data_IF_747646970754
#
_entry.id   IF_747646970754
#
_cell.length_a   1.000
_cell.length_b   1.000
_cell.length_c   1.000
_cell.angle_alpha   90.00
_cell.angle_beta   90.00
_cell.angle_gamma   90.00
#
_symmetry.space_group_name_H-M   'P 1'
#
loop_
_entity.id
_entity.type
_entity.pdbx_description
1 polymer ?
#
# COMPACT_ATOMS: atom_id res chain seq x y z
N UNK A 1 -13.64 -5.00 2.51
CA UNK A 1 -14.96 -5.82 2.15
C UNK A 1 -15.15 -6.63 0.14
N UNK A 2 -14.99 -5.34 -0.52
CA UNK A 2 -15.02 -5.50 -1.91
C UNK A 2 -13.92 -6.38 -2.24
N UNK A 3 -12.71 -6.56 -1.90
CA UNK A 3 -11.27 -6.91 -2.15
C UNK A 3 -11.27 -6.28 -3.54
N UNK A 4 -9.83 -6.16 -3.93
CA UNK A 4 -8.91 -5.43 -4.46
C UNK A 4 -8.22 -6.38 -5.90
N UNK A 5 -9.59 -7.00 -6.46
CA UNK A 5 -9.37 -7.55 -7.84
C UNK A 5 -8.97 -6.74 -9.33
N UNK A 6 -8.40 -7.15 -10.02
CA UNK A 6 -7.98 -6.83 -11.61
C UNK A 6 -9.04 -6.46 -11.88
N UNK A 7 -10.55 -6.95 -12.24
CA UNK A 7 -11.54 -7.17 -12.81
C UNK A 7 -12.38 -6.23 -11.85
N UNK A 8 -12.38 -5.37 -10.74
CA UNK A 8 -13.42 -5.10 -10.30
C UNK A 8 -13.93 -3.57 -11.02
N UNK A 9 -14.95 -3.21 -11.38
CA UNK A 9 -15.80 -2.30 -11.95
C UNK A 9 -15.07 -0.91 -11.18
N UNK A 10 -15.27 -0.02 -11.84
CA UNK A 10 -14.24 0.89 -11.44
C UNK A 10 -15.03 1.78 -11.79
N UNK A 11 -16.28 2.95 -11.01
CA UNK A 11 -15.96 2.98 -9.23
C UNK A 11 -17.23 1.66 -8.78
N UNK A 12 -16.36 0.69 -7.66
CA UNK A 12 -17.36 0.13 -6.74
C UNK A 12 -18.63 0.82 -6.53
N UNK A 13 -19.88 0.24 -6.49
CA UNK A 13 -21.00 0.82 -5.28
C UNK A 13 -21.27 0.03 -4.62
N UNK A 14 -22.18 0.54 -3.33
CA UNK A 14 -22.57 -0.38 -2.58
C UNK A 14 -23.53 -1.79 -2.75
N UNK A 15 -23.95 -1.60 -4.40
CA UNK A 15 -24.66 -3.28 -4.60
C UNK A 15 -23.70 -4.15 -5.41
N UNK A 16 -22.50 -3.15 -5.60
CA UNK A 16 -21.40 -4.46 -5.82
C UNK A 16 -20.91 -5.71 -4.88
N UNK A 17 -20.54 -6.66 -5.25
CA UNK A 17 -20.60 -7.87 -4.48
C UNK A 17 -19.15 -8.13 -3.46
N UNK A 18 -19.57 -8.35 -2.22
CA UNK A 18 -18.52 -8.36 -1.38
C UNK A 18 -17.53 -9.61 -1.94
N UNK A 19 -16.61 -10.04 -2.04
CA UNK A 19 -15.38 -10.58 -2.53
C UNK A 19 -14.45 -10.32 -1.73
N UNK A 20 -13.84 -10.36 -0.24
CA UNK A 20 -12.61 -10.50 0.75
C UNK A 20 -11.76 -11.64 0.00
N UNK A 21 -10.73 -10.86 0.04
CA UNK A 21 -9.27 -11.45 -0.04
C UNK A 21 -9.44 -12.64 0.69
N UNK A 22 -9.11 -14.22 0.05
CA UNK A 22 -8.63 -15.29 1.67
C UNK A 22 -7.53 -14.78 2.45
N UNK A 23 -6.72 -14.81 1.77
CA UNK A 23 -5.73 -14.21 2.41
C UNK A 23 -5.03 -13.21 3.21
N UNK A 24 -6.34 -11.95 3.08
CA UNK A 24 -6.80 -10.84 4.08
C UNK A 24 -7.91 -11.11 4.90
N UNK A 25 -7.54 -11.85 6.23
CA UNK A 25 -7.90 -12.16 6.86
C UNK A 25 -9.34 -11.17 7.75
N UNK A 26 -8.40 -9.48 7.98
CA UNK A 26 -9.32 -8.73 8.54
C UNK A 26 -10.47 -8.67 7.32
N UNK A 27 -10.71 -8.42 6.34
CA UNK A 27 -11.06 -7.76 5.01
C UNK A 27 -12.51 -9.16 5.56
N UNK A 28 -11.59 -10.58 5.67
CA UNK A 28 -13.02 -11.81 5.59
C UNK A 28 -13.77 -11.33 7.57
N UNK A 29 -13.09 -10.90 8.70
CA UNK A 29 -14.01 -10.86 9.40
C UNK A 29 -14.68 -9.24 9.07
N UNK A 30 -14.01 -8.36 8.13
CA UNK A 30 -15.22 -6.74 8.15
C UNK A 30 -16.58 -7.49 7.77
N UNK A 31 -16.56 -8.74 6.75
CA UNK A 31 -17.35 -9.44 5.51
C UNK A 31 -18.33 -9.88 6.38
N UNK A 32 -17.61 -10.65 7.17
CA UNK A 32 -18.62 -11.13 8.04
C UNK A 32 -19.32 -10.20 9.28
N UNK A 33 -18.75 -9.54 9.83
CA UNK A 33 -19.36 -8.13 10.63
C UNK A 33 -20.73 -7.23 9.92
N UNK A 34 -20.74 -7.19 8.66
CA UNK A 34 -21.36 -6.84 7.76
C UNK A 34 -22.56 -7.56 7.61
N UNK A 35 -22.28 -9.17 7.40
CA UNK A 35 -23.63 -10.15 7.13
C UNK A 35 -24.03 -10.16 8.80
N UNK A 36 -23.29 -9.73 9.79
CA UNK A 36 -24.36 -10.09 11.13
C UNK A 36 -25.05 -8.75 11.38
N UNK A 37 -24.41 -7.77 10.74
CA UNK A 37 -25.27 -6.60 10.84
C UNK A 37 -26.40 -6.46 10.34
N UNK A 38 -26.28 -6.98 9.27
CA UNK A 38 -27.66 -7.14 8.39
C UNK A 38 -28.72 -8.23 8.23
N UNK A 39 -28.49 -8.97 9.30
CA UNK A 39 -29.25 -10.12 9.84
C UNK A 39 -29.78 -9.37 10.94
N UNK A 40 -29.17 -8.41 11.84
CA UNK A 40 -29.79 -7.52 12.88
C UNK A 40 -30.26 -6.95 12.59
N UNK A 41 -30.42 -6.28 11.57
CA UNK A 41 -30.84 -4.88 11.24
C UNK A 41 -32.56 -5.93 10.46
N UNK A 42 -32.46 -6.82 9.28
CA UNK A 42 -33.46 -7.97 8.93
C UNK A 42 -35.02 -8.04 10.14
N UNK A 43 -33.75 -8.35 11.30
CA UNK A 43 -34.58 -9.08 12.85
C UNK A 43 -35.70 -8.24 13.26
N UNK A 44 -35.53 -6.76 13.22
CA UNK A 44 -36.07 -5.68 13.99
C UNK A 44 -36.68 -4.64 12.72
N UNK A 45 -38.08 -4.55 11.70
CA UNK A 45 -38.34 -3.24 10.69
C UNK A 45 -38.33 -2.19 11.18
N UNK A 46 -38.46 -1.81 12.54
CA UNK A 46 -38.17 -0.56 13.24
C UNK A 46 -36.61 0.27 13.42
N UNK A 47 -35.84 -1.09 13.34
CA UNK A 47 -34.13 -0.64 13.71
C UNK A 47 -33.94 0.04 12.05
N UNK A 48 -33.37 0.95 11.96
CA UNK A 48 -32.14 1.39 11.15
C UNK A 48 -30.73 1.11 11.42
N UNK A 49 -29.98 0.69 10.40
CA UNK A 49 -28.32 0.26 10.89
C UNK A 49 -27.68 0.53 9.80
N UNK A 50 -26.82 1.63 10.35
CA UNK A 50 -26.08 2.04 8.69
C UNK A 50 -24.96 1.46 8.78
N UNK A 51 -24.58 0.51 7.53
CA UNK A 51 -22.98 0.15 7.63
C UNK A 51 -22.21 0.99 7.23
N UNK A 52 -21.21 1.45 7.06
CA UNK A 52 -20.11 2.33 6.34
C UNK A 52 -19.06 1.88 5.96
N UNK A 53 -18.78 1.99 4.71
CA UNK A 53 -17.74 1.44 4.09
C UNK A 53 -16.82 2.49 3.75
N UNK A 54 -16.08 2.76 4.65
CA UNK A 54 -14.74 4.00 4.96
C UNK A 54 -13.75 3.50 3.18
N UNK A 55 -13.09 4.75 2.46
CA UNK A 55 -11.80 3.86 1.82
C UNK A 55 -11.02 4.28 2.58
N UNK A 56 -9.71 3.99 2.34
CA UNK A 56 -8.80 4.48 2.88
C UNK A 56 -8.71 6.06 3.89
N UNK A 57 -9.08 5.90 4.61
CA UNK A 57 -8.64 7.05 5.61
C UNK A 57 -7.60 7.33 6.31
N UNK A 58 -7.39 8.68 6.54
CA UNK A 58 -5.83 9.26 6.89
C UNK A 58 -6.47 10.52 8.00
N UNK A 59 -5.25 10.70 9.13
CA UNK A 59 -5.08 11.54 10.09
C UNK A 59 -3.49 11.59 10.27
N UNK A 60 -3.30 12.58 11.03
CA UNK A 60 -2.05 13.01 11.11
C UNK A 60 -1.94 12.64 12.89
N UNK A 61 -2.87 11.93 13.53
CA UNK A 61 -2.87 11.11 14.68
C UNK A 61 -3.12 9.92 15.11
N UNK A 62 -3.45 9.12 13.63
CA UNK A 62 -3.41 7.74 13.31
C UNK A 62 -1.88 6.62 12.86
N UNK A 63 -2.33 6.08 14.28
CA UNK A 63 -0.95 5.19 14.83
C UNK A 63 -1.45 3.88 13.83
N UNK A 64 -2.51 3.95 13.20
CA UNK A 64 -3.11 2.62 12.40
C UNK A 64 -1.97 1.66 11.55
N UNK A 65 -1.00 0.76 11.93
CA UNK A 65 -0.17 -0.29 11.00
C UNK A 65 -0.63 -0.25 10.08
N UNK A 66 -1.62 -0.85 9.97
CA UNK A 66 -2.53 -1.26 8.69
C UNK A 66 -2.58 -0.36 7.63
N UNK A 67 -2.99 0.98 8.11
CA UNK A 67 -3.19 1.80 7.40
C UNK A 67 -2.42 2.41 6.65
N UNK A 68 -1.27 3.09 7.55
CA UNK A 68 0.25 3.59 7.21
C UNK A 68 1.21 3.07 6.42
N UNK A 69 0.99 1.22 6.65
CA UNK A 69 1.71 0.23 5.67
C UNK A 69 1.00 0.42 4.45
N UNK A 70 -0.07 0.48 4.20
CA UNK A 70 -1.18 0.72 2.93
C UNK A 70 -0.93 2.00 1.99
N UNK A 71 -1.15 3.29 2.68
CA UNK A 71 -0.86 4.66 2.25
C UNK A 71 0.87 4.10 1.74
N UNK A 72 1.77 4.24 2.93
CA UNK A 72 3.11 3.65 2.45
C UNK A 72 3.26 3.01 1.02
N UNK A 73 2.86 1.79 0.73
CA UNK A 73 3.33 1.09 -0.05
C UNK A 73 2.84 1.33 -1.41
N UNK A 74 2.02 2.49 -1.18
CA UNK A 74 1.34 3.24 -2.75
C UNK A 74 2.15 4.07 -3.18
N UNK A 75 2.63 4.35 -4.43
CA UNK A 75 3.39 4.75 -4.92
C UNK A 75 5.21 4.24 -5.06
N UNK A 76 4.95 3.19 -4.02
CA UNK A 76 6.33 2.51 -4.17
C UNK A 76 6.28 1.20 -4.49
N UNK A 77 5.66 0.77 -5.57
CA UNK A 77 5.19 -0.63 -6.41
C UNK A 77 6.38 -0.67 -7.34
N UNK A 78 7.14 -1.62 -6.95
CA UNK A 78 8.76 -2.54 -8.27
C UNK A 78 7.74 -2.77 -9.29
N UNK A 79 7.73 -2.21 -10.70
CA UNK A 79 7.53 -2.72 -11.90
C UNK A 79 6.45 -2.29 -12.64
N UNK A 80 5.10 -2.23 -12.19
CA UNK A 80 4.07 -1.94 -12.68
C UNK A 80 3.37 -0.13 -12.75
N UNK A 81 2.47 0.13 -13.40
CA UNK A 81 2.13 1.56 -12.94
C UNK A 81 1.11 1.27 -11.46
N UNK A 82 0.94 2.18 -10.78
CA UNK A 82 0.50 2.33 -9.44
C UNK A 82 -1.43 2.34 -9.66
N UNK A 83 -2.18 2.01 -9.54
CA UNK A 83 -2.84 2.36 -9.25
C UNK A 83 -4.10 3.81 -9.09
N UNK A 84 -4.81 4.00 -9.46
CA UNK A 84 -5.52 5.20 -8.98
C UNK A 84 -6.02 4.76 -7.51
N UNK A 85 -6.01 5.81 -6.51
CA UNK A 85 -6.59 5.60 -5.05
C UNK A 85 -7.19 6.44 -4.77
N UNK A 86 -8.03 6.50 -3.84
CA UNK A 86 -8.98 7.51 -2.55
C UNK A 86 -8.57 7.45 -1.76
N UNK A 87 -8.24 8.60 -1.04
CA UNK A 87 -7.87 9.01 0.89
C UNK A 87 -8.82 9.68 1.42
N UNK A 88 -9.70 9.24 2.50
CA UNK A 88 -10.55 9.79 3.22
C UNK A 88 -10.07 10.77 4.12
N UNK A 89 -10.14 11.90 4.53
CA UNK A 89 -9.35 12.15 6.01
C UNK A 89 -10.86 11.89 6.73
N UNK A 90 -10.35 12.24 8.48
CA UNK A 90 -10.99 11.47 9.67
C UNK A 90 -12.35 12.27 9.83
N UNK A 91 -12.13 13.72 9.47
CA UNK A 91 -12.77 14.48 9.90
C UNK A 91 -13.82 14.49 8.96
N UNK A 92 -13.72 14.12 7.38
CA UNK A 92 -14.90 13.83 6.47
C UNK A 92 -15.79 12.20 6.82
N UNK A 93 -15.04 11.76 7.57
CA UNK A 93 -15.53 10.09 8.02
C UNK A 93 -16.48 10.72 9.35
N UNK A 94 -15.82 11.48 10.32
CA UNK A 94 -16.49 11.71 11.32
C UNK A 94 -18.02 12.09 11.05
N UNK A 95 -17.90 13.48 9.96
CA UNK A 95 -18.92 13.92 9.74
C UNK A 95 -19.66 12.90 8.88
N UNK A 96 -19.84 11.64 8.42
CA UNK A 96 -20.41 10.85 7.48
C UNK A 96 -21.62 10.02 8.76
N UNK A 97 -20.44 9.77 9.68
CA UNK A 97 -21.04 9.23 11.07
C UNK A 97 -21.97 9.94 11.07
N UNK A 98 -22.17 11.61 11.60
CA UNK A 98 -22.85 12.72 12.00
C UNK A 98 -24.16 12.26 10.76
N UNK A 99 -23.84 12.48 9.64
CA UNK A 99 -24.98 12.31 8.98
C UNK A 99 -26.08 11.58 9.14
N UNK A 100 -25.24 10.08 8.49
CA UNK A 100 -25.60 8.71 9.29
C UNK A 100 -26.69 8.23 10.75
N UNK A 101 -26.44 8.93 11.52
CA UNK A 101 -27.11 9.00 12.54
C UNK A 101 -28.57 10.02 12.83
N UNK A 102 -27.80 11.11 12.04
CA UNK A 102 -28.88 12.17 12.09
C UNK A 102 -29.89 11.91 11.47
N UNK A 103 -29.68 11.36 10.07
CA UNK A 103 -30.72 10.77 8.99
C UNK A 103 -31.51 9.57 9.33
N UNK A 104 -30.80 8.91 10.51
CA UNK A 104 -30.95 7.72 10.47
C UNK A 104 -31.10 6.57 9.32
N UNK A 105 -30.06 6.67 8.78
CA UNK A 105 -29.38 6.15 7.62
C UNK A 105 -29.88 4.34 8.00
N UNK A 106 -30.07 3.98 6.83
CA UNK A 106 -30.31 2.44 6.50
C UNK A 106 -29.63 1.31 5.32
N UNK A 107 -28.72 0.57 5.73
CA UNK A 107 -28.43 0.08 4.61
C UNK A 107 -26.78 0.43 4.92
N UNK A 108 -26.11 0.01 3.35
CA UNK A 108 -24.40 0.12 2.76
C UNK A 108 -24.88 1.54 2.55
N UNK A 109 -23.63 2.08 2.89
CA UNK A 109 -22.92 3.44 2.13
C UNK A 109 -21.32 3.50 2.13
N UNK A 110 -21.07 3.78 1.21
CA UNK A 110 -19.66 3.75 0.70
C UNK A 110 -19.46 5.41 1.32
N UNK A 111 -18.48 5.51 2.09
CA UNK A 111 -17.80 6.52 2.19
C UNK A 111 -16.33 7.00 1.61
N UNK A 112 -15.99 8.35 0.95
CA UNK A 112 -15.11 7.98 -0.08
C UNK A 112 -15.16 9.81 -0.29
N UNK A 113 -14.51 10.63 -0.76
CA UNK A 113 -14.06 11.89 -1.41
C UNK A 113 -14.47 11.64 -2.70
N UNK A 114 -14.16 13.03 -3.36
CA UNK A 114 -14.52 12.99 -4.73
C UNK A 114 -13.50 12.67 -5.70
N UNK A 115 -14.20 12.11 -6.75
CA UNK A 115 -13.21 11.33 -7.31
C UNK A 115 -12.09 10.70 -6.83
N UNK A 116 -10.69 10.71 -7.81
CA UNK A 116 -9.59 9.54 -7.21
C UNK A 116 -8.36 10.29 -7.84
N UNK A 117 -7.31 10.11 -7.39
CA UNK A 117 -5.86 10.49 -8.11
C UNK A 117 -5.42 9.40 -8.29
N UNK A 118 -4.66 9.80 -9.61
CA UNK A 118 -3.78 8.89 -10.58
C UNK A 118 -3.08 8.23 -9.67
N UNK A 119 -2.39 6.90 -9.76
CA UNK A 119 -0.97 6.46 -9.39
C UNK A 119 0.00 7.39 -9.59
N UNK A 120 0.22 7.98 -10.51
CA UNK A 120 1.58 8.94 -10.81
C UNK A 120 1.15 10.24 -9.77
N UNK A 121 0.03 10.54 -9.56
CA UNK A 121 -0.30 11.85 -8.40
C UNK A 121 0.16 11.36 -6.86
N UNK A 122 -0.05 9.71 -6.35
CA UNK A 122 0.29 9.15 -5.31
C UNK A 122 2.28 9.41 -5.06
N UNK A 123 2.15 8.55 -6.04
CA UNK A 123 3.91 8.27 -6.10
C UNK A 123 4.45 9.69 -6.09
N UNK A 124 3.60 11.10 -6.96
CA UNK A 124 4.56 12.09 -6.59
C UNK A 124 4.71 12.84 -5.16
N UNK A 125 2.99 12.80 -4.63
CA UNK A 125 2.71 12.78 -3.10
C UNK A 125 3.75 12.29 -2.37
N UNK A 126 4.10 10.91 -2.60
CA UNK A 126 5.10 9.93 -1.74
C UNK A 126 6.46 10.20 -2.02
N UNK A 127 6.71 11.69 -2.80
CA UNK A 127 8.17 11.68 -3.27
C UNK A 127 8.85 10.68 -4.33
N UNK A 128 9.15 11.43 -5.41
CA UNK A 128 9.65 10.11 -6.49
C UNK A 128 11.04 9.75 -5.79
N UNK A 129 11.03 8.34 -5.42
CA UNK A 129 12.02 7.56 -5.22
C UNK A 129 12.84 6.76 -6.57
N UNK A 130 13.68 6.40 -6.70
CA UNK A 130 14.47 5.99 -7.79
C UNK A 130 13.42 4.36 -8.34
N UNK A 131 13.29 3.97 -9.85
CA UNK A 131 12.59 3.27 -9.87
C UNK A 131 13.24 1.99 -10.22
N UNK A 132 13.13 0.72 -9.89
CA UNK A 132 13.87 -0.69 -10.32
C UNK A 132 12.77 -1.51 -10.60
N UNK A 133 12.82 -1.52 -12.67
CA UNK A 133 11.70 -2.56 -13.06
C UNK A 133 11.73 -3.32 -12.58
N UNK A 134 11.16 -4.41 -11.81
CA UNK A 134 11.31 -5.72 -11.66
C UNK A 134 10.32 -6.45 -12.38
N UNK A 135 10.31 -7.79 -12.99
CA UNK A 135 9.42 -8.13 -13.72
C UNK A 135 8.42 -9.28 -12.40
N UNK A 136 7.23 -8.97 -12.86
CA UNK A 136 6.12 -8.98 -11.64
C UNK A 136 6.23 -9.96 -10.42
N UNK A 137 7.14 -11.06 -11.21
CA UNK A 137 6.95 -12.45 -10.66
C UNK A 137 8.22 -12.19 -9.77
N UNK A 138 9.24 -11.69 -10.07
CA UNK A 138 10.88 -10.81 -9.14
C UNK A 138 10.15 -9.55 -8.30
N UNK A 139 9.43 -9.34 -8.87
CA UNK A 139 8.74 -8.08 -7.83
C UNK A 139 7.98 -8.88 -6.42
N UNK A 140 7.38 -9.64 -6.87
CA UNK A 140 6.00 -10.53 -5.84
C UNK A 140 7.18 -10.90 -4.74
N UNK A 141 8.18 -11.43 -5.48
CA UNK A 141 9.23 -12.71 -5.10
C UNK A 141 10.16 -11.46 -3.69
N UNK A 142 10.55 -10.37 -4.20
CA UNK A 142 11.18 -9.68 -3.79
C UNK A 142 10.24 -8.79 -2.42
N UNK A 143 8.83 -8.60 -2.67
CA UNK A 143 8.40 -8.12 -1.88
C UNK A 143 7.83 -8.56 -0.31
N UNK A 144 7.62 -10.31 -0.92
CA UNK A 144 7.69 -11.38 -0.04
C UNK A 144 8.98 -11.36 1.13
N UNK A 145 9.90 -11.53 0.39
CA UNK A 145 11.19 -11.66 1.21
C UNK A 145 11.71 -10.48 1.94
N UNK A 146 11.29 -9.67 1.59
CA UNK A 146 11.46 -7.61 2.08
C UNK A 146 10.55 -8.14 3.56
N UNK A 147 9.35 -8.65 3.44
CA UNK A 147 8.25 -8.37 4.62
C UNK A 147 8.98 -9.84 5.55
N UNK A 148 9.22 -11.08 4.95
CA UNK A 148 9.70 -12.02 5.78
C UNK A 148 10.75 -11.56 6.71
N UNK A 149 11.59 -11.03 6.30
CA UNK A 149 12.57 -9.93 7.16
C UNK A 149 12.11 -8.29 8.05
N UNK A 150 11.05 -8.43 7.82
CA UNK A 150 10.37 -7.06 8.44
C UNK A 150 11.00 -5.69 7.80
N UNK A 151 11.16 -5.65 6.54
CA UNK A 151 11.68 -4.81 5.84
C UNK A 151 11.05 -4.29 4.67
N UNK A 152 9.63 -5.12 4.44
CA UNK A 152 8.78 -4.27 3.50
C UNK A 152 7.21 -3.58 4.03
N UNK A 153 7.51 -2.59 3.69
CA UNK A 153 5.96 -1.49 4.08
C UNK A 153 4.64 -2.38 4.11
N UNK A 154 4.76 -3.17 3.44
CA UNK A 154 3.31 -3.86 3.06
C UNK A 154 3.27 -5.25 3.38
N UNK A 155 2.13 -5.84 4.47
CA UNK A 155 1.97 -7.20 4.35
C UNK A 155 1.48 -7.87 3.05
N UNK A 156 2.18 -9.16 2.36
CA UNK A 156 1.66 -10.31 1.44
C UNK A 156 0.38 -10.13 1.17
N UNK A 157 -0.59 -10.15 2.56
CA UNK A 157 -2.45 -9.73 2.15
C UNK A 157 -2.45 -8.59 1.42
N UNK A 158 -2.29 -7.92 1.84
CA UNK A 158 -2.30 -5.75 1.61
C UNK A 158 -1.87 -6.15 0.01
N UNK A 159 -0.78 -6.69 -0.72
CA UNK A 159 0.03 -6.27 -1.69
C UNK A 159 -1.55 -6.31 -2.89
N UNK A 160 -2.86 -7.03 -3.34
CA UNK A 160 -3.90 -6.60 -3.80
C UNK A 160 -4.07 -5.36 -3.90
N UNK A 161 -4.39 -4.89 -2.75
CA UNK A 161 -5.14 -3.74 -2.29
C UNK A 161 -3.89 -2.19 -2.71
N UNK A 162 -2.48 -2.29 -3.28
CA UNK A 162 -1.97 -1.61 -3.06
C UNK A 162 -1.25 -2.11 -5.30
N UNK A 163 -2.24 -3.29 -5.56
CA UNK A 163 -1.75 -3.46 -6.91
C UNK A 163 -2.93 -2.88 -8.08
N UNK A 164 -4.11 -3.11 -7.71
CA UNK A 164 -5.43 -2.77 -8.07
C UNK A 164 -6.06 -1.84 -8.00
N UNK A 165 -6.69 -1.41 -8.88
CA UNK A 165 -8.02 -0.48 -8.35
C UNK A 165 -8.98 -1.11 -7.79
N UNK A 166 -9.37 -0.07 -6.40
CA UNK A 166 -10.92 -0.46 -5.38
C UNK A 166 -11.20 0.57 -5.48
N UNK A 167 -11.62 1.68 -6.12
CA UNK A 167 -12.31 3.22 -6.04
C UNK A 167 -13.80 2.83 -5.79
N UNK A 168 -14.35 3.80 -5.02
CA UNK A 168 -15.81 3.44 -4.72
C UNK A 168 -16.55 4.91 -5.06
N UNK A 169 -17.81 4.54 -5.11
CA UNK A 169 -18.65 5.58 -5.16
C UNK A 169 -19.19 5.98 -4.39
N UNK A 170 -19.73 7.50 -4.03
CA UNK A 170 -20.19 7.69 -2.71
C UNK A 170 -21.25 8.36 -2.86
N UNK A 171 -22.19 8.42 -4.04
CA UNK A 171 -23.44 8.81 -4.65
C UNK A 171 -24.79 8.75 -3.67
N UNK A 172 -24.44 7.58 -2.90
CA UNK A 172 -25.92 7.00 -1.52
C UNK A 172 -25.69 7.92 -0.67
N UNK A 173 -24.72 8.00 -0.32
CA UNK A 173 -24.00 9.04 0.75
C UNK A 173 -24.61 10.51 0.79
N UNK A 174 -23.95 10.77 -0.56
CA UNK A 174 -24.57 12.18 -1.07
C UNK A 174 -25.82 12.68 -1.11
N UNK A 175 -26.50 11.41 -1.48
CA UNK A 175 -28.29 11.65 -1.88
C UNK A 175 -28.57 11.87 -0.20
N UNK A 176 -28.05 11.44 0.64
CA UNK A 176 -28.60 11.76 2.22
C UNK A 176 -27.81 13.07 2.48
N UNK A 177 -27.46 13.94 1.88
CA UNK A 177 -27.13 15.07 1.95
C UNK A 177 -25.36 14.90 2.92
N UNK A 178 -24.84 14.07 2.82
CA UNK A 178 -23.24 14.30 3.11
C UNK A 178 -22.74 14.69 1.68
N UNK A 179 -21.23 15.66 2.47
CA UNK A 179 -20.62 16.15 1.35
C UNK A 179 -19.24 16.24 1.77
N UNK A 180 -18.33 15.81 1.06
CA UNK A 180 -17.03 15.45 1.40
C UNK A 180 -15.90 16.76 1.27
N UNK A 181 -15.63 17.39 2.61
CA UNK A 181 -14.88 18.88 2.27
C UNK A 181 -13.56 18.90 1.98
N UNK A 182 -12.73 18.10 2.33
CA UNK A 182 -11.10 17.51 2.19
C UNK A 182 -10.65 16.27 0.96
N UNK A 183 -9.96 17.29 0.30
CA UNK A 183 -9.52 16.34 -1.84
C UNK A 183 -8.94 15.39 -0.74
N UNK A 184 -8.52 14.24 -1.84
CA UNK A 184 -7.88 12.87 -2.06
C UNK A 184 -6.11 13.28 -1.53
N UNK A 185 -5.96 14.37 -2.19
CA UNK A 185 -4.26 14.98 -2.05
C UNK A 185 -4.42 15.28 -0.74
N UNK A 186 -5.41 16.06 0.13
CA UNK A 186 -5.32 16.53 1.28
C UNK A 186 -4.96 15.80 2.42
N UNK A 187 -6.01 14.82 2.39
CA UNK A 187 -5.67 13.72 2.98
C UNK A 187 -4.64 13.08 2.72
N UNK A 188 -4.13 12.62 1.82
CA UNK A 188 -2.85 11.79 1.99
C UNK A 188 -1.43 12.94 2.29
N UNK A 189 -1.55 14.45 2.61
CA UNK A 189 -0.59 15.15 2.55
C UNK A 189 -0.42 15.42 4.25
N UNK A 190 -1.39 15.21 4.86
CA UNK A 190 -1.86 15.70 6.09
C UNK A 190 -2.20 14.56 7.15
N UNK A 191 -2.65 12.73 6.00
CA UNK A 191 -1.74 11.84 7.22
C UNK A 191 -0.67 10.96 6.89
N UNK A 192 0.02 11.51 5.90
CA UNK A 192 1.32 11.04 6.10
C UNK A 192 2.61 11.73 6.50
N UNK A 193 3.81 11.72 7.07
CA UNK A 193 4.79 12.00 7.63
C UNK A 193 5.45 12.40 6.39
N UNK A 194 5.81 13.42 6.25
CA UNK A 194 6.75 13.80 5.31
C UNK A 194 8.32 12.86 4.98
N UNK A 195 8.49 12.26 4.39
CA UNK A 195 10.02 11.53 4.60
C UNK A 195 10.64 12.39 4.36
N UNK A 196 11.84 12.53 5.17
CA UNK A 196 13.06 13.24 5.40
C UNK A 196 13.59 13.40 3.93
N UNK A 197 13.62 12.62 2.89
CA UNK A 197 13.98 12.64 1.42
C UNK A 197 13.10 13.92 0.78
N UNK A 198 11.67 13.74 1.22
CA UNK A 198 11.58 14.74 0.37
C UNK A 198 11.72 16.77 0.65
N UNK A 199 12.06 16.37 2.08
CA UNK A 199 12.80 17.53 2.27
C UNK A 199 14.20 17.81 1.14
N UNK A 200 14.82 17.34 0.72
CA UNK A 200 16.06 17.76 0.07
C UNK A 200 15.59 17.95 -1.01
N UNK A 201 16.62 18.85 -1.45
CA UNK A 201 16.39 19.78 -2.68
C UNK A 201 16.71 19.07 -3.61
N UNK A 202 16.48 19.33 -5.05
CA UNK A 202 17.08 18.42 -6.10
C UNK A 202 18.52 18.52 -6.30
N UNK A 203 19.17 19.02 -5.67
CA UNK A 203 20.71 19.44 -5.92
C UNK A 203 21.24 18.06 -4.93
N UNK A 204 20.72 18.07 -3.55
CA UNK A 204 21.19 17.42 -2.82
C UNK A 204 21.17 16.14 -2.95
N UNK A 205 19.98 15.50 -3.51
CA UNK A 205 19.18 14.20 -3.99
C UNK A 205 20.16 14.01 -5.13
N UNK A 206 20.71 14.75 -6.06
CA UNK A 206 21.46 14.08 -7.36
C UNK A 206 22.71 14.03 -6.39
N UNK A 207 23.25 14.43 -5.39
CA UNK A 207 24.65 14.31 -4.48
C UNK A 207 24.43 12.89 -3.85
N UNK A 208 23.49 12.46 -3.04
CA UNK A 208 23.29 11.30 -2.48
C UNK A 208 23.13 10.31 -3.17
N UNK A 209 22.68 10.11 -4.96
CA UNK A 209 22.06 9.20 -5.61
C UNK A 209 23.98 8.93 -6.53
N UNK A 210 24.89 9.89 -6.92
CA UNK A 210 25.90 10.28 -6.83
C UNK A 210 26.64 9.09 -6.18
N UNK A 211 26.97 9.86 -4.58
CA UNK A 211 27.82 9.07 -3.74
C UNK A 211 27.05 7.75 -3.68
N UNK A 212 25.86 7.27 -3.56
CA UNK A 212 25.97 5.75 -3.31
C UNK A 212 26.20 4.85 -4.64
N UNK A 213 25.86 5.77 -5.97
CA UNK A 213 26.08 4.75 -7.13
C UNK A 213 28.06 4.88 -6.65
N UNK A 214 28.85 5.36 -6.52
CA UNK A 214 30.01 5.38 -6.25
C UNK A 214 30.22 4.25 -5.22
N UNK A 215 29.67 4.19 -4.12
CA UNK A 215 29.99 3.59 -3.15
C UNK A 215 29.53 2.33 -3.26
N UNK A 216 28.38 2.21 -4.35
CA UNK A 216 28.38 0.79 -4.98
C UNK A 216 29.22 -0.05 -5.80
N UNK A 217 29.89 1.41 -6.88
CA UNK A 217 31.01 0.32 -7.36
C UNK A 217 32.16 0.17 -6.25
N UNK A 218 32.69 1.20 -5.62
CA UNK A 218 33.54 0.57 -4.88
C UNK A 218 33.27 -0.53 -4.28
N UNK A 219 31.98 -1.26 -3.78
CA UNK A 219 32.16 -2.18 -3.24
C UNK A 219 32.22 -3.50 -4.19
N UNK A 220 31.39 -3.40 -5.26
CA UNK A 220 31.79 -4.10 -6.24
C UNK A 220 32.81 -4.55 -6.54
N UNK A 221 34.06 -3.78 -6.92
CA UNK A 221 35.53 -3.36 -7.05
C UNK A 221 36.12 -4.39 -5.97
N UNK A 222 36.22 -3.90 -4.53
CA UNK A 222 36.31 -5.04 -3.13
C UNK A 222 35.94 -6.12 -3.53
N UNK A 223 34.85 -6.54 -3.64
CA UNK A 223 34.44 -7.88 -3.61
C UNK A 223 35.04 -8.83 -5.15
N UNK A 224 34.91 -8.17 -5.99
CA UNK A 224 35.50 -8.79 -7.25
C UNK A 224 37.65 -9.10 -6.61
N UNK A 225 38.02 -7.93 -6.26
CA UNK A 225 39.22 -8.72 -6.07
C UNK A 225 39.31 -9.39 -4.12
N UNK A 226 38.60 -9.58 -3.53
CA UNK A 226 38.56 -10.63 -2.73
C UNK A 226 38.21 -12.02 -3.00
N UNK A 227 37.71 -11.59 -4.32
CA UNK A 227 37.22 -13.02 -4.90
C UNK A 227 38.74 -13.59 -5.58
N UNK A 228 39.21 -12.93 -6.31
CA UNK A 228 40.32 -12.81 -6.85
C UNK A 228 41.75 -13.28 -6.10
N UNK A 229 41.47 -12.66 -4.91
CA UNK A 229 42.90 -13.27 -4.02
C UNK A 229 42.23 -14.24 -3.55
N UNK A 230 41.18 -15.00 -3.03
CA UNK A 230 40.59 -16.25 -2.59
C UNK A 230 40.70 -17.19 -3.41
N UNK A 231 40.40 -17.09 -4.54
CA UNK A 231 41.00 -17.91 -5.33
C UNK A 231 42.74 -18.57 -5.86
N UNK A 232 43.26 -17.39 -5.85
CA UNK A 232 44.65 -17.29 -5.96
C UNK A 232 44.95 -18.21 -4.52
N UNK A 233 44.77 -17.83 -3.26
CA UNK A 233 45.14 -18.48 -2.41
C UNK A 233 44.62 -19.92 -2.53
N UNK A 234 43.39 -20.26 -3.04
CA UNK A 234 43.29 -21.78 -3.01
C UNK A 234 43.79 -22.73 -4.02
N UNK A 235 44.10 -22.09 -5.23
CA UNK A 235 45.10 -22.48 -6.40
C UNK A 235 46.49 -22.83 -5.57
N UNK A 236 46.72 -21.79 -4.87
CA UNK A 236 48.35 -22.14 -3.81
C UNK A 236 48.34 -22.98 -2.91
N UNK A 237 47.28 -23.07 -2.19
CA UNK A 237 47.30 -24.54 -1.31
C UNK A 237 46.81 -25.76 -2.04
N UNK A 238 46.36 -26.04 -3.26
CA UNK A 238 46.27 -27.01 -4.03
C UNK A 238 47.47 -27.60 -4.57
N UNK A 239 48.46 -26.38 -5.29
CA UNK A 239 49.74 -26.49 -5.66
C UNK A 239 50.50 -27.16 -4.68
N UNK A 240 50.55 -27.03 -3.37
CA UNK A 240 51.16 -27.02 -2.45
C UNK A 240 50.93 -28.99 -1.67
N UNK A 241 49.84 -29.85 -1.87
CA UNK A 241 49.18 -30.60 -1.52
C UNK A 241 49.54 -31.66 -2.73
N UNK A 242 50.01 -31.98 -3.65
CA UNK A 242 50.14 -32.38 -4.33
C UNK A 242 51.69 -33.14 -4.05
N UNK A 243 51.30 -34.66 -3.64
CA UNK A 243 52.46 -35.45 -3.19
C UNK A 243 53.40 -35.52 -4.04
N UNK A 244 54.42 -35.55 -3.98
CA UNK A 244 55.92 -35.69 -4.56
C UNK A 244 55.82 -37.33 -4.95
N UNK A 245 55.60 -37.97 -5.88
CA UNK A 245 55.45 -39.59 -5.94
C UNK A 245 57.40 -40.03 -6.47
N UNK A 246 57.92 -39.66 -5.39
CA UNK A 246 59.28 -40.60 -5.41
C UNK A 246 59.23 -42.06 -5.42
N UNK A 247 59.49 -43.06 -6.30
CA UNK A 247 59.97 -44.75 -5.80
C UNK A 247 59.95 -45.35 -6.79
#
# INVERSE_FOLDING_TARGET
VYGAWPNNPVPLTEDSPVRPDSTFVFAQHLAQVEELADDWRLAAPDRAVAVLRPVLYLSADDDSSVVLALAAGMGHRFGEEDPPAQFLHLDDLASAIDIAVAARLDGIHNVAPDGWITGERVRALAGDGPRIKLPGRLADHVGNLRWRFERGPIPPGLMPYAANPWLVANDRLKLAGWKPTITNEQAYVEGTEAKWWTMLTPKRKQELALGAMVAALVGIVLVTVSMVRSSRRNRRRAESEEPTDEG
#
